data_IF_083547268129
#
_entry.id   IF_083547268129
#
_cell.length_a   1.000
_cell.length_b   1.000
_cell.length_c   1.000
_cell.angle_alpha   90.00
_cell.angle_beta   90.00
_cell.angle_gamma   90.00
#
_symmetry.space_group_name_H-M   'P 1'
#
loop_
_entity.id
_entity.type
_entity.pdbx_description
1 polymer ?
#
# COMPACT_ATOMS: atom_id res chain seq x y z
N UNK A 1 -21.86 16.67 9.94
CA UNK A 1 -21.38 15.64 9.31
C UNK A 1 -20.12 15.94 9.89
N UNK A 2 -19.61 15.14 10.60
CA UNK A 2 -17.94 14.52 10.25
C UNK A 2 -16.99 14.73 8.86
N UNK A 3 -16.13 16.03 9.01
CA UNK A 3 -15.47 16.39 8.17
C UNK A 3 -14.16 15.56 8.00
N UNK A 4 -13.93 14.60 6.64
CA UNK A 4 -13.01 13.53 6.10
C UNK A 4 -11.43 14.09 6.32
N UNK A 5 -10.64 13.39 6.93
CA UNK A 5 -9.43 13.89 7.54
C UNK A 5 -8.34 12.88 6.83
N UNK A 6 -7.42 13.09 6.55
CA UNK A 6 -6.40 11.66 5.84
C UNK A 6 -5.01 12.44 6.24
N UNK A 7 -4.52 11.19 7.07
CA UNK A 7 -3.47 11.21 8.31
C UNK A 7 -2.04 10.10 6.83
N UNK A 8 -0.78 10.82 6.87
CA UNK A 8 0.02 9.82 6.39
C UNK A 8 0.82 9.42 7.20
N UNK A 9 0.59 8.42 7.63
CA UNK A 9 1.47 7.43 8.56
C UNK A 9 3.26 6.87 7.89
N UNK A 10 4.12 7.36 8.25
CA UNK A 10 5.48 6.82 8.09
C UNK A 10 5.87 5.70 8.05
N UNK A 11 5.98 4.70 7.53
CA UNK A 11 6.43 2.87 7.92
C UNK A 11 7.49 3.07 7.52
N UNK A 12 8.95 4.08 7.49
CA UNK A 12 9.89 3.79 7.35
C UNK A 12 10.69 3.43 6.27
N UNK A 13 11.68 3.16 5.90
CA UNK A 13 12.01 3.29 4.37
C UNK A 13 12.83 1.76 4.39
N UNK A 14 12.90 1.73 3.10
CA UNK A 14 13.83 0.40 2.03
C UNK A 14 14.77 0.95 0.91
N UNK A 15 15.40 0.07 0.57
CA UNK A 15 16.36 0.54 -0.58
C UNK A 15 16.19 -0.33 -1.63
N UNK A 16 15.99 0.32 -3.03
CA UNK A 16 16.18 -1.01 -4.01
C UNK A 16 17.46 0.01 -5.19
N UNK A 17 18.02 -0.71 -5.75
CA UNK A 17 18.66 -0.01 -7.47
C UNK A 17 17.86 1.10 -8.04
N UNK A 18 18.36 1.88 -8.71
CA UNK A 18 17.15 2.85 -9.73
C UNK A 18 17.28 2.06 -10.95
N UNK A 19 17.68 1.14 -11.33
CA UNK A 19 17.32 0.46 -12.31
C UNK A 19 16.28 -0.42 -12.51
N UNK A 20 15.98 -0.84 -11.04
CA UNK A 20 14.27 -1.11 -10.20
C UNK A 20 13.35 -0.12 -10.40
N UNK A 21 13.71 0.94 -9.62
CA UNK A 21 12.80 2.06 -9.79
C UNK A 21 11.81 2.84 -11.03
N UNK A 22 13.17 2.83 -11.80
CA UNK A 22 12.98 3.09 -13.49
C UNK A 22 13.22 1.67 -14.40
N UNK A 23 12.46 0.95 -14.75
CA UNK A 23 13.10 -0.47 -15.56
C UNK A 23 13.66 -0.37 -17.04
N UNK A 24 15.45 -0.20 -16.86
CA UNK A 24 16.05 -0.47 -17.96
C UNK A 24 16.23 1.37 -18.30
N UNK A 25 15.89 2.57 -17.12
CA UNK A 25 15.88 3.77 -17.88
C UNK A 25 16.82 4.64 -16.97
N UNK A 26 16.77 4.36 -15.09
CA UNK A 26 17.03 4.83 -14.47
C UNK A 26 18.56 4.96 -14.30
N UNK A 27 18.98 5.49 -13.07
CA UNK A 27 20.41 5.16 -12.44
C UNK A 27 20.98 4.15 -12.09
N UNK A 28 22.16 3.70 -11.93
CA UNK A 28 22.73 2.28 -11.62
C UNK A 28 22.74 2.96 -9.28
N UNK A 29 22.47 2.33 -9.02
CA UNK A 29 22.83 2.10 -7.52
C UNK A 29 22.06 2.58 -6.51
N UNK A 30 22.01 2.79 -5.19
CA UNK A 30 20.70 2.43 -4.11
C UNK A 30 20.26 3.66 -4.42
N UNK A 31 18.92 3.60 -4.29
CA UNK A 31 18.01 4.78 -3.84
C UNK A 31 17.26 4.18 -2.39
N UNK A 32 17.28 5.14 -1.76
CA UNK A 32 16.28 4.80 0.12
C UNK A 32 14.96 5.49 -0.67
N UNK A 33 13.83 4.62 -0.58
CA UNK A 33 12.93 5.22 -0.64
C UNK A 33 11.73 4.76 0.74
N UNK A 34 10.89 6.20 0.81
CA UNK A 34 9.45 5.84 1.68
C UNK A 34 8.94 4.93 1.87
N UNK A 35 8.34 4.12 2.85
CA UNK A 35 7.15 3.42 2.75
C UNK A 35 6.10 4.55 3.89
N UNK A 36 5.04 4.06 3.16
CA UNK A 36 4.07 5.16 4.09
C UNK A 36 2.48 4.54 3.47
N UNK A 37 1.59 4.47 5.14
CA UNK A 37 -0.09 4.43 4.73
C UNK A 37 -0.61 5.48 4.58
N UNK A 38 -1.74 5.63 4.59
CA UNK A 38 -2.98 6.41 4.40
C UNK A 38 -4.09 5.64 5.17
N UNK A 39 -4.34 6.64 6.38
CA UNK A 39 -5.14 6.41 7.11
C UNK A 39 -6.32 7.69 6.89
N UNK A 40 -7.42 7.35 7.09
CA UNK A 40 -8.91 7.84 6.40
C UNK A 40 -9.66 7.98 8.03
N UNK A 41 -10.28 9.09 8.19
CA UNK A 41 -11.22 9.75 9.73
C UNK A 41 -12.30 9.90 8.26
N UNK A 42 -13.17 9.00 8.63
CA UNK A 42 -14.39 8.95 7.62
C UNK A 42 -15.78 9.22 8.66
N UNK A 43 -16.78 9.71 8.29
CA UNK A 43 -17.91 9.57 9.25
C UNK A 43 -18.51 8.44 9.71
N UNK A 44 -17.98 7.29 8.29
CA UNK A 44 -18.61 5.73 8.46
C UNK A 44 -17.41 4.96 9.64
N UNK A 45 -15.99 5.81 9.83
CA UNK A 45 -15.23 4.82 10.16
C UNK A 45 -13.64 5.22 9.84
N UNK A 46 -12.66 4.04 10.71
CA UNK A 46 -11.45 4.64 9.93
C UNK A 46 -11.15 3.67 9.27
N UNK A 47 -11.08 4.14 7.83
CA UNK A 47 -10.00 3.25 6.41
C UNK A 47 -8.68 3.08 6.61
N UNK A 48 -7.72 2.28 6.41
CA UNK A 48 -6.20 2.37 6.56
C UNK A 48 -6.16 1.85 4.77
N UNK A 49 -5.37 3.15 4.08
CA UNK A 49 -4.97 1.94 2.78
C UNK A 49 -3.78 2.06 3.21
N UNK A 50 -3.02 0.89 2.57
CA UNK A 50 -1.92 -0.30 2.90
C UNK A 50 -1.35 -0.18 4.14
N UNK A 51 -0.65 -0.89 4.88
CA UNK A 51 0.23 -1.56 6.13
C UNK A 51 1.22 -1.50 6.27
N UNK A 52 2.14 -1.05 5.44
CA UNK A 52 3.30 -0.99 5.53
C UNK A 52 3.89 -2.23 5.09
N UNK A 53 5.48 -2.54 5.73
CA UNK A 53 6.07 -3.72 5.93
C UNK A 53 6.37 -4.18 7.10
N UNK A 54 6.54 -5.41 7.86
CA UNK A 54 7.12 -6.23 8.74
C UNK A 54 8.33 -6.12 8.62
N UNK A 55 9.12 -5.42 9.49
CA UNK A 55 10.34 -5.32 9.65
C UNK A 55 11.04 -6.65 9.99
N UNK A 56 10.57 -7.68 10.93
CA UNK A 56 10.72 -8.47 11.47
C UNK A 56 11.26 -9.42 9.97
N UNK A 57 9.86 -9.67 9.85
CA UNK A 57 9.89 -10.19 8.37
C UNK A 57 10.92 -9.80 7.38
N UNK A 58 10.80 -8.97 6.56
CA UNK A 58 12.23 -8.02 5.42
C UNK A 58 13.08 -8.63 6.10
N UNK A 59 14.04 -7.98 7.71
CA UNK A 59 15.19 -8.64 7.78
C UNK A 59 15.58 -9.81 7.55
N UNK A 60 14.40 -10.81 7.77
CA UNK A 60 14.77 -12.27 7.48
C UNK A 60 14.68 -12.53 6.22
N UNK A 61 13.64 -12.35 5.32
CA UNK A 61 13.64 -12.91 4.14
C UNK A 61 14.19 -11.49 2.78
N UNK A 62 13.99 -10.40 2.76
CA UNK A 62 14.38 -9.68 2.27
C UNK A 62 15.65 -8.41 2.75
N UNK A 63 16.73 -9.00 3.20
CA UNK A 63 17.68 -8.04 3.91
C UNK A 63 18.13 -7.68 2.83
N UNK A 64 18.46 -7.98 1.84
CA UNK A 64 19.06 -7.00 0.98
C UNK A 64 18.06 -5.48 0.56
N UNK A 65 17.03 -5.18 0.89
CA UNK A 65 16.66 -4.25 0.72
C UNK A 65 16.71 -3.01 1.92
N UNK A 66 17.58 -3.60 2.70
CA UNK A 66 17.96 -2.58 3.89
C UNK A 66 17.17 -1.73 5.01
N UNK A 67 16.16 -2.51 5.08
CA UNK A 67 14.95 -1.98 5.91
C UNK A 67 15.52 -1.38 7.08
N UNK A 68 14.78 0.49 7.32
CA UNK A 68 14.80 0.99 8.66
C UNK A 68 13.17 1.44 9.15
N UNK A 69 12.94 0.94 9.90
CA UNK A 69 11.93 1.13 11.23
C UNK A 69 11.82 1.29 12.07
N UNK A 70 11.34 2.22 12.67
CA UNK A 70 11.68 2.51 14.13
C UNK A 70 10.23 1.92 14.63
N UNK A 71 9.79 1.74 16.01
CA UNK A 71 8.76 1.29 16.68
C UNK A 71 7.50 2.15 16.69
N UNK A 72 8.05 3.59 16.50
CA UNK A 72 6.98 4.69 16.40
C UNK A 72 6.66 4.56 14.77
N UNK A 73 7.45 3.89 14.33
CA UNK A 73 7.11 3.50 12.48
C UNK A 73 6.26 2.69 12.24
N UNK A 74 6.04 1.82 13.27
CA UNK A 74 5.16 0.25 13.01
C UNK A 74 3.52 1.03 12.90
N UNK A 75 2.38 0.27 12.33
CA UNK A 75 1.01 0.31 11.93
C UNK A 75 0.63 0.95 13.34
N UNK A 76 0.56 -0.05 14.61
CA UNK A 76 0.82 0.60 16.14
C UNK A 76 1.22 1.57 16.43
N UNK A 77 2.47 1.84 16.50
CA UNK A 77 3.04 3.10 16.84
C UNK A 77 2.43 3.89 16.17
N UNK A 78 2.36 4.55 14.69
CA UNK A 78 1.44 5.73 14.25
C UNK A 78 0.10 5.88 14.82
N UNK A 79 -0.46 4.77 14.93
CA UNK A 79 -2.17 4.73 15.25
C UNK A 79 -1.93 5.61 16.78
N UNK A 80 -0.75 5.14 17.47
CA UNK A 80 -0.59 5.73 19.21
C UNK A 80 -0.28 7.13 19.01
N UNK A 81 0.31 7.91 18.02
CA UNK A 81 0.18 9.27 17.97
C UNK A 81 -0.95 10.24 17.61
N UNK A 82 -2.08 9.34 17.03
CA UNK A 82 -3.34 10.06 16.73
C UNK A 82 -4.62 9.57 18.46
N UNK A 83 -3.72 9.04 19.20
CA UNK A 83 -4.28 8.09 20.17
C UNK A 83 -5.84 7.43 19.92
N UNK A 84 -5.10 6.47 18.99
CA UNK A 84 -5.99 5.45 18.28
C UNK A 84 -5.56 4.07 18.86
N UNK A 85 -5.83 3.07 18.91
CA UNK A 85 -5.65 1.69 18.81
C UNK A 85 -5.72 0.89 17.51
N UNK A 86 -5.46 -0.32 17.28
CA UNK A 86 -5.59 -1.43 15.80
C UNK A 86 -6.73 -1.48 16.35
N UNK A 87 -7.72 -1.84 17.18
CA UNK A 87 -8.98 -2.09 16.81
C UNK A 87 -9.62 -1.42 16.77
N UNK A 88 -9.71 0.40 16.71
CA UNK A 88 -10.52 1.31 16.19
C UNK A 88 -10.57 1.70 14.80
N UNK A 89 -9.72 1.03 14.01
CA UNK A 89 -9.30 0.90 12.69
C UNK A 89 -10.71 -0.61 12.27
N UNK A 90 -11.52 0.41 11.29
CA UNK A 90 -12.78 -0.86 10.65
C UNK A 90 -12.57 -1.46 9.28
N UNK A 91 -11.61 -0.62 8.95
CA UNK A 91 -10.43 -1.18 7.06
C UNK A 91 -9.89 -0.82 7.27
N UNK A 92 -9.41 -2.50 6.36
CA UNK A 92 -7.92 -1.95 5.78
C UNK A 92 -8.34 -2.17 4.15
N UNK A 93 -7.53 -0.82 3.25
CA UNK A 93 -7.71 -1.22 1.67
C UNK A 93 -6.14 -2.02 1.40
N UNK A 94 -5.97 -2.66 0.68
CA UNK A 94 -4.19 -3.11 0.16
C UNK A 94 -4.97 -2.26 -1.48
N UNK A 95 -3.81 -1.60 -1.55
CA UNK A 95 -3.51 -1.72 -2.72
C UNK A 95 -3.13 -2.78 -3.41
N UNK A 96 -2.44 -3.82 -3.05
CA UNK A 96 -2.32 -4.83 -3.43
C UNK A 96 -1.73 -5.77 -2.09
N UNK A 97 -0.88 -6.97 -2.38
CA UNK A 97 -0.53 -7.78 -1.62
C UNK A 97 0.68 -8.12 -1.18
N UNK A 98 1.76 -6.91 -2.11
CA UNK A 98 3.15 -7.14 -1.56
C UNK A 98 3.68 -6.31 -0.06
N UNK A 99 4.94 -7.19 -0.38
CA UNK A 99 5.00 -7.11 1.61
C UNK A 99 5.07 -5.95 2.35
N UNK A 100 5.44 -5.07 1.40
CA UNK A 100 5.50 -3.64 2.13
C UNK A 100 4.20 -2.80 1.81
N UNK A 101 3.23 -3.31 1.06
CA UNK A 101 1.94 -2.91 1.50
C UNK A 101 0.63 -3.74 2.30
N UNK A 102 1.40 -4.48 2.67
CA UNK A 102 0.31 -5.60 3.62
C UNK A 102 1.12 -6.32 5.34
N UNK A 103 2.29 -5.93 4.94
CA UNK A 103 2.89 -6.25 6.78
C UNK A 103 2.42 -5.74 7.56
N UNK A 104 1.74 -4.24 8.02
CA UNK A 104 1.55 -4.38 9.11
C UNK A 104 -0.34 -4.93 9.54
N UNK A 105 -0.98 -5.41 8.33
CA UNK A 105 -2.58 -6.28 8.20
C UNK A 105 -2.70 -6.88 9.58
N UNK A 106 -1.76 -7.64 10.06
CA UNK A 106 -1.67 -8.93 11.30
C UNK A 106 -1.64 -7.96 12.56
N UNK A 107 -1.89 -6.86 12.79
CA UNK A 107 -2.17 -5.71 14.17
C UNK A 107 -3.17 -5.55 13.98
N UNK A 108 -3.94 -5.79 13.22
CA UNK A 108 -5.19 -4.45 12.76
C UNK A 108 -6.43 -5.96 12.65
N UNK A 109 -6.76 -6.36 13.52
CA UNK A 109 -7.20 -8.26 14.03
C UNK A 109 -9.23 -8.02 13.50
N UNK A 110 -9.68 -6.44 13.65
CA UNK A 110 -10.92 -6.42 13.81
C UNK A 110 -11.35 -5.91 12.41
N UNK A 111 -10.22 -5.54 11.37
CA UNK A 111 -10.22 -5.03 10.53
C UNK A 111 -11.02 -5.79 9.35
N UNK A 112 -12.04 -5.33 8.45
CA UNK A 112 -12.38 -6.04 7.28
C UNK A 112 -11.21 -5.49 6.08
N UNK A 113 -10.46 -6.38 5.42
CA UNK A 113 -9.61 -6.50 4.37
C UNK A 113 -10.37 -5.94 2.96
N UNK A 114 -10.25 -5.25 2.27
CA UNK A 114 -11.03 -4.84 1.16
C UNK A 114 -10.03 -4.62 0.28
N UNK A 115 -10.26 -6.07 -0.68
CA UNK A 115 -9.03 -5.94 -1.81
C UNK A 115 -9.73 -6.20 -3.03
N UNK A 116 -8.46 -6.25 -4.78
CA UNK A 116 -9.16 -6.85 -5.51
C UNK A 116 -9.14 -8.28 -5.76
N UNK A 117 -10.10 -8.69 -6.58
CA UNK A 117 -10.63 -10.49 -6.24
C UNK A 117 -9.36 -11.24 -6.59
N UNK A 118 -8.46 -10.65 -7.51
CA UNK A 118 -7.64 -10.79 -8.60
C UNK A 118 -6.30 -10.89 -7.91
N UNK A 119 -6.17 -9.82 -6.96
CA UNK A 119 -5.34 -10.33 -5.94
C UNK A 119 -4.90 -11.21 -5.21
N UNK A 120 -6.07 -11.51 -4.48
CA UNK A 120 -6.39 -12.72 -3.59
C UNK A 120 -5.59 -13.48 -4.07
N UNK A 121 -5.98 -13.72 -5.70
CA UNK A 121 -6.06 -14.83 -6.00
C UNK A 121 -4.38 -15.15 -6.69
N UNK A 122 -3.83 -14.28 -7.20
CA UNK A 122 -2.89 -13.83 -7.25
C UNK A 122 -1.95 -13.84 -5.81
N UNK A 123 -2.18 -13.60 -5.42
CA UNK A 123 -1.07 -13.82 -3.58
C UNK A 123 -1.56 -14.75 -3.46
N UNK A 124 -2.31 -16.28 -3.27
CA UNK A 124 -2.16 -17.73 -3.50
C UNK A 124 -1.18 -18.62 -4.09
N UNK A 125 -1.34 -17.99 -5.61
CA UNK A 125 -0.55 -18.35 -5.97
C UNK A 125 0.09 -17.73 -7.43
N UNK A 126 1.32 -16.85 -6.77
CA UNK A 126 1.80 -15.94 -7.07
C UNK A 126 3.04 -16.43 -8.76
N UNK A 127 3.14 -16.23 -9.58
CA UNK A 127 3.98 -16.58 -10.80
C UNK A 127 5.68 -16.21 -9.94
N UNK A 128 6.19 -17.33 -10.64
CA UNK A 128 7.55 -17.93 -9.84
C UNK A 128 8.80 -16.77 -9.97
N UNK A 129 8.14 -15.60 -10.15
CA UNK A 129 9.60 -14.31 -10.22
C UNK A 129 8.76 -13.45 -8.88
N UNK A 130 7.50 -13.68 -9.35
CA UNK A 130 6.89 -12.78 -7.84
C UNK A 130 6.81 -13.57 -6.77
N UNK A 131 6.98 -14.46 -6.28
CA UNK A 131 7.45 -15.31 -4.79
C UNK A 131 7.76 -14.29 -3.74
N UNK A 132 8.74 -13.82 -3.98
CA UNK A 132 9.64 -12.76 -3.12
C UNK A 132 8.68 -11.77 -2.43
N UNK A 133 8.12 -10.96 -3.36
CA UNK A 133 6.80 -9.42 -3.04
C UNK A 133 5.97 -9.95 -2.54
N UNK A 134 5.67 -11.43 -2.77
CA UNK A 134 4.10 -11.74 -1.61
C UNK A 134 4.90 -12.42 -0.76
N UNK A 135 5.87 -12.31 -0.35
CA UNK A 135 6.55 -13.30 1.13
C UNK A 135 5.55 -13.18 2.56
N UNK A 136 5.14 -11.75 2.36
CA UNK A 136 4.86 -11.98 3.72
C UNK A 136 3.43 -11.75 3.76
N UNK A 137 2.84 -13.29 4.34
CA UNK A 137 1.49 -13.71 4.20
C UNK A 137 1.33 -13.71 5.77
N UNK A 138 1.50 -13.15 6.64
CA UNK A 138 1.07 -13.10 8.45
C UNK A 138 -0.24 -12.98 8.22
N UNK A 139 -0.31 -11.99 7.92
CA UNK A 139 -1.95 -11.66 7.35
C UNK A 139 -2.93 -12.80 6.86
N UNK A 140 -2.78 -14.01 6.57
CA UNK A 140 -3.09 -14.34 5.83
C UNK A 140 -3.08 -16.11 5.74
N UNK A 141 -2.63 -16.75 7.35
CA UNK A 141 -2.62 -17.83 7.30
C UNK A 141 -3.26 -19.02 6.87
N UNK A 142 -4.03 -18.86 6.42
CA UNK A 142 -4.58 -20.12 5.75
C UNK A 142 -4.18 -19.97 4.20
N UNK A 143 -3.28 -18.64 3.55
CA UNK A 143 -3.03 -18.51 1.71
C UNK A 143 -1.49 -19.28 2.00
N UNK A 144 -0.76 -18.70 3.65
CA UNK A 144 0.43 -19.53 3.83
C UNK A 144 0.37 -20.88 3.75
N UNK A 145 -0.64 -21.49 4.42
CA UNK A 145 -0.41 -22.88 4.31
C UNK A 145 -0.65 -23.76 3.03
N UNK A 146 -1.42 -23.73 2.48
CA UNK A 146 -1.67 -23.76 0.88
C UNK A 146 -0.46 -23.36 -0.08
N UNK A 147 0.65 -22.68 -0.05
CA UNK A 147 2.03 -22.37 -0.51
C UNK A 147 2.94 -22.96 0.02
N UNK A 148 2.41 -23.82 1.32
CA UNK A 148 3.58 -24.69 1.78
C UNK A 148 5.18 -23.43 2.09
N UNK A 149 4.74 -22.25 2.33
CA UNK A 149 5.24 -21.34 3.17
C UNK A 149 5.57 -21.27 4.71
N UNK A 150 4.81 -22.37 5.41
CA UNK A 150 4.88 -22.58 6.41
C UNK A 150 5.45 -22.03 7.29
N UNK A 151 5.72 -20.92 7.44
CA UNK A 151 6.69 -20.46 8.99
C UNK A 151 6.05 -21.18 10.12
N UNK A 152 6.87 -21.51 10.75
CA UNK A 152 6.70 -22.13 11.82
C UNK A 152 5.18 -21.67 12.50
N UNK A 153 4.37 -22.51 12.96
CA UNK A 153 2.60 -21.73 13.23
C UNK A 153 2.97 -20.93 14.27
N UNK A 154 2.17 -19.76 14.60
CA UNK A 154 1.84 -18.54 14.83
C UNK A 154 1.43 -19.17 16.17
N UNK A 155 1.68 -18.89 17.27
CA UNK A 155 0.95 -19.72 17.96
C UNK A 155 -0.38 -19.56 18.36
N UNK A 156 -1.07 -20.46 18.85
CA UNK A 156 -2.31 -20.88 18.32
C UNK A 156 -3.05 -19.22 19.20
N UNK A 157 -2.99 -18.53 20.07
CA UNK A 157 -3.43 -17.40 20.31
C UNK A 157 -2.87 -15.99 19.14
N UNK A 158 -2.16 -16.08 18.50
CA UNK A 158 -1.93 -15.58 17.35
C UNK A 158 -2.45 -15.55 15.79
N UNK A 159 -2.88 -16.92 15.97
CA UNK A 159 -3.80 -17.08 14.35
C UNK A 159 -5.48 -16.43 14.65
N UNK A 160 -5.62 -15.70 13.63
CA UNK A 160 -6.97 -15.13 13.49
C UNK A 160 -7.22 -15.19 11.90
N UNK A 161 -8.47 -15.57 11.38
CA UNK A 161 -9.20 -15.34 10.64
C UNK A 161 -9.42 -14.02 9.88
N UNK A 162 -9.05 -13.95 8.86
CA UNK A 162 -8.86 -12.12 8.40
C UNK A 162 -10.01 -12.42 7.95
N UNK A 163 -10.95 -11.13 7.58
CA UNK A 163 -12.35 -11.12 7.09
C UNK A 163 -12.01 -10.14 5.31
N UNK A 164 -12.44 -11.16 4.92
CA UNK A 164 -11.71 -10.23 3.18
C UNK A 164 -13.20 -9.59 2.59
N UNK A 165 -13.36 -8.54 2.18
CA UNK A 165 -14.07 -7.80 1.25
C UNK A 165 -13.66 -7.53 -0.33
N UNK A 166 -13.85 -8.80 -1.35
CA UNK A 166 -13.43 -8.88 -2.14
C UNK A 166 -14.02 -7.78 -3.16
N UNK A 167 -13.49 -7.14 -3.93
CA UNK A 167 -14.32 -6.21 -5.00
C UNK A 167 -13.16 -6.61 -6.56
N UNK A 168 -13.92 -5.85 -7.53
CA UNK A 168 -13.92 -5.36 -8.47
C UNK A 168 -14.11 -4.31 -9.55
N UNK A 169 -13.58 -3.37 -10.74
CA UNK A 169 -13.91 -2.73 -11.08
C UNK A 169 -13.70 -1.31 -10.05
N UNK A 170 -14.07 -0.11 -10.86
CA UNK A 170 -13.36 1.13 -10.02
C UNK A 170 -14.64 1.05 -8.75
N UNK A 171 -14.85 1.45 -7.47
CA UNK A 171 -15.82 1.74 -6.42
C UNK A 171 -15.28 2.39 -5.68
N UNK A 172 -16.92 3.12 -5.35
CA UNK A 172 -16.70 3.84 -4.25
C UNK A 172 -17.41 3.19 -2.87
N UNK A 173 -16.21 3.07 -1.97
CA UNK A 173 -16.34 1.95 -0.68
C UNK A 173 -16.46 3.20 0.16
N UNK A 174 -16.64 4.27 0.12
CA UNK A 174 -17.60 5.50 1.32
C UNK A 174 -17.46 6.27 0.20
N UNK A 175 -18.48 7.51 1.14
CA UNK A 175 -18.66 9.04 0.21
C UNK A 175 -17.42 9.65 -0.05
N UNK A 176 -17.09 9.78 -1.49
CA UNK A 176 -16.19 10.55 -1.87
C UNK A 176 -14.46 9.62 -1.10
N UNK A 177 -14.72 8.54 -1.13
CA UNK A 177 -13.20 7.38 -0.65
C UNK A 177 -13.48 6.20 -1.82
N UNK A 178 -13.02 6.85 -3.29
CA UNK A 178 -13.09 5.80 -4.54
C UNK A 178 -11.70 5.25 -4.87
N UNK A 179 -12.00 3.90 -5.12
CA UNK A 179 -10.87 2.75 -5.45
C UNK A 179 -11.18 2.69 -7.36
N UNK A 180 -9.87 3.31 -7.62
CA UNK A 180 -9.66 2.80 -9.47
C UNK A 180 -8.96 1.62 -9.46
N UNK A 181 -9.21 0.54 -10.18
CA UNK A 181 -8.54 -0.62 -10.90
C UNK A 181 -6.89 0.35 -11.95
N UNK A 182 -5.87 0.00 -10.97
CA UNK A 182 -4.78 0.46 -11.94
C UNK A 182 -3.71 -1.36 -11.87
N UNK A 183 -3.80 -1.92 -12.73
CA UNK A 183 -3.54 -3.39 -12.66
C UNK A 183 -1.89 -3.13 -13.22
N UNK A 184 -1.04 -3.94 -13.41
CA UNK A 184 0.23 -4.44 -14.45
C UNK A 184 1.38 -4.42 -13.34
N UNK A 185 1.38 -3.71 -12.52
CA UNK A 185 2.23 -4.10 -11.16
C UNK A 185 1.96 -5.10 -10.55
N UNK A 186 0.78 -5.43 -10.01
CA UNK A 186 0.18 -6.70 -9.43
C UNK A 186 -1.04 -7.13 -10.09
N UNK A 187 -1.58 -8.26 -10.05
CA UNK A 187 -3.09 -8.54 -10.80
C UNK A 187 -4.12 -8.09 -10.25
N UNK A 188 -4.31 -7.19 -9.35
CA UNK A 188 -5.39 -6.56 -8.85
C UNK A 188 -5.40 -5.52 -7.99
N UNK A 189 -4.38 -4.54 -8.18
CA UNK A 189 -3.76 -3.17 -8.15
C UNK A 189 -5.30 -2.22 -8.09
N UNK A 190 -5.05 -1.20 -6.63
CA UNK A 190 -6.24 -0.25 -6.71
C UNK A 190 -5.24 1.17 -6.82
N UNK A 191 -5.50 1.84 -7.04
CA UNK A 191 -5.15 3.51 -6.38
C UNK A 191 -6.15 4.08 -5.71
N UNK A 192 -6.34 5.16 -4.86
CA UNK A 192 -7.16 5.42 -3.98
C UNK A 192 -7.59 6.98 -4.53
N UNK A 193 -8.25 7.42 -4.48
CA UNK A 193 -9.13 8.79 -4.52
C UNK A 193 -9.62 8.80 -2.87
N UNK A 194 -9.61 10.15 -2.56
CA UNK A 194 -10.45 10.69 -1.47
C UNK A 194 -10.62 12.19 -1.50
N UNK A 195 -11.79 12.30 -1.23
CA UNK A 195 -12.16 13.67 -1.77
C UNK A 195 -12.06 14.44 -0.14
N UNK A 196 -11.43 15.72 -0.34
CA UNK A 196 -11.61 16.12 0.91
C UNK A 196 -12.41 17.87 1.06
N UNK A 197 -12.99 18.41 2.05
CA UNK A 197 -13.72 19.45 1.76
C UNK A 197 -12.89 20.81 1.53
N UNK A 198 -11.27 21.12 1.99
CA UNK A 198 -10.78 22.41 2.05
C UNK A 198 -9.85 23.03 1.33
N UNK A 199 -9.37 21.12 0.56
CA UNK A 199 -8.43 21.38 -0.45
C UNK A 199 -8.95 20.58 -1.96
N UNK A 200 -7.72 20.25 -3.15
CA UNK A 200 -8.19 19.31 -3.97
C UNK A 200 -8.02 17.87 -3.08
N UNK A 201 -8.83 17.10 -4.33
CA UNK A 201 -8.69 15.42 -4.08
C UNK A 201 -7.52 14.64 -4.12
N UNK A 202 -7.48 13.83 -2.73
CA UNK A 202 -5.70 13.22 -3.20
C UNK A 202 -5.89 12.23 -3.66
N UNK A 203 -5.07 11.44 -4.72
CA UNK A 203 -5.07 10.79 -5.47
C UNK A 203 -3.50 10.04 -5.30
N UNK A 204 -3.88 8.90 -4.64
CA UNK A 204 -2.79 8.37 -3.82
C UNK A 204 -2.53 6.81 -5.28
N UNK A 205 -0.96 6.97 -5.82
CA UNK A 205 -0.98 5.75 -6.75
C UNK A 205 -1.05 4.72 -6.41
N UNK A 206 -0.48 3.86 -5.12
CA UNK A 206 0.20 2.87 -4.57
C UNK A 206 1.16 2.56 -5.69
N UNK A 207 1.41 1.42 -6.26
CA UNK A 207 2.59 1.16 -7.06
C UNK A 207 2.48 1.20 -8.41
N UNK A 208 1.62 1.68 -8.50
CA UNK A 208 1.22 1.84 -10.53
C UNK A 208 1.92 3.04 -10.95
N UNK A 209 2.50 3.71 -9.52
CA UNK A 209 3.77 4.65 -9.92
C UNK A 209 4.58 5.12 -8.49
N UNK A 210 5.59 4.92 -8.65
CA UNK A 210 6.63 5.18 -7.79
C UNK A 210 6.84 6.51 -7.20
N UNK A 211 7.12 7.28 -8.12
CA UNK A 211 7.81 8.59 -7.79
C UNK A 211 6.80 9.46 -9.17
N UNK A 212 6.71 10.35 -9.03
CA UNK A 212 6.36 11.55 -9.66
C UNK A 212 7.71 12.13 -10.90
N UNK A 213 9.07 11.32 -10.91
CA UNK A 213 9.47 10.87 -12.00
C UNK A 213 9.43 9.91 -13.07
N UNK A 214 8.53 8.79 -12.36
CA UNK A 214 8.15 7.72 -13.51
C UNK A 214 6.72 8.61 -14.15
N UNK A 215 5.80 9.37 -13.40
CA UNK A 215 4.85 9.64 -13.98
C UNK A 215 5.25 10.67 -15.59
N UNK A 216 6.34 11.48 -15.27
CA UNK A 216 6.86 12.26 -16.00
C UNK A 216 7.12 12.23 -17.36
N UNK A 217 7.63 10.40 -17.16
CA UNK A 217 8.75 9.93 -17.72
C UNK A 217 8.17 8.90 -18.59
N UNK A 218 7.05 8.75 -18.11
CA UNK A 218 6.03 7.23 -18.52
C UNK A 218 6.92 6.05 -18.40
N UNK A 219 7.74 6.18 -17.20
CA UNK A 219 8.71 4.80 -17.25
C UNK A 219 8.21 4.24 -15.91
N UNK A 220 8.00 2.61 -16.30
CA UNK A 220 7.30 1.96 -14.87
C UNK A 220 8.15 1.06 -14.29
N UNK A 221 8.14 0.95 -12.98
CA UNK A 221 9.65 0.12 -12.20
C UNK A 221 9.80 -1.36 -12.62
N UNK A 222 10.71 -1.76 -12.41
CA UNK A 222 10.50 -3.41 -13.23
C UNK A 222 10.08 -4.32 -12.00
N UNK A 223 9.65 -3.68 -11.02
CA UNK A 223 8.54 -4.92 -10.58
C UNK A 223 7.49 -5.03 -10.90
N UNK A 224 6.62 -5.35 -11.91
CA UNK A 224 5.44 -5.72 -12.66
C UNK A 224 5.19 -6.93 -13.37
N UNK A 225 3.69 -7.29 -12.85
CA UNK A 225 3.45 -8.55 -14.13
C UNK A 225 3.32 -8.48 -15.37
N UNK A 226 2.89 -7.55 -15.82
CA UNK A 226 2.03 -6.71 -17.16
C UNK A 226 2.80 -5.45 -17.68
N UNK A 227 3.88 -5.08 -18.27
CA UNK A 227 4.48 -3.77 -18.89
C UNK A 227 3.70 -2.82 -19.10
N UNK A 228 2.45 -3.62 -20.19
CA UNK A 228 1.71 -2.60 -20.96
C UNK A 228 0.23 -2.47 -20.09
N UNK A 229 -0.30 -3.18 -19.23
CA UNK A 229 -1.11 -2.71 -18.36
C UNK A 229 -0.70 -1.72 -16.96
N UNK A 230 0.75 -1.88 -17.00
CA UNK A 230 1.39 -0.78 -16.09
C UNK A 230 1.74 0.51 -16.75
N UNK A 231 2.26 0.51 -18.07
CA UNK A 231 2.09 1.61 -18.57
C UNK A 231 0.81 2.44 -18.74
N UNK A 232 -0.37 1.60 -19.10
CA UNK A 232 -1.97 2.17 -19.23
C UNK A 232 -2.41 2.46 -17.82
N UNK A 233 -1.81 1.85 -17.04
CA UNK A 233 -2.36 2.37 -15.49
C UNK A 233 -1.70 3.91 -15.13
N UNK A 234 -0.51 3.84 -15.68
CA UNK A 234 0.24 5.34 -15.25
C UNK A 234 -0.58 6.59 -15.77
N UNK A 235 -0.96 6.32 -17.19
CA UNK A 235 -1.94 6.80 -17.89
C UNK A 235 -3.09 7.59 -17.62
N UNK A 236 -3.49 6.12 -17.05
CA UNK A 236 -5.45 5.95 -16.51
C UNK A 236 -4.96 7.05 -14.92
N UNK A 237 -3.77 6.93 -14.46
CA UNK A 237 -3.96 7.85 -13.28
C UNK A 237 -3.84 8.99 -13.64
N UNK A 238 -2.71 9.75 -14.72
CA UNK A 238 -2.61 10.73 -15.42
C UNK A 238 -4.13 11.52 -15.02
N UNK A 239 -4.86 11.12 -16.23
CA UNK A 239 -6.40 11.20 -16.55
C UNK A 239 -7.05 11.02 -15.28
N UNK A 240 -7.33 10.43 -14.20
CA UNK A 240 -7.92 10.58 -13.53
C UNK A 240 -7.77 11.92 -12.72
N UNK A 241 -6.03 12.27 -11.94
CA UNK A 241 -5.96 13.69 -11.19
C UNK A 241 -6.39 14.50 -12.49
N UNK A 242 -6.44 14.90 -13.46
CA UNK A 242 -7.16 16.03 -14.33
C UNK A 242 -8.74 15.76 -14.18
N UNK A 243 -9.07 14.64 -14.02
CA UNK A 243 -10.25 14.60 -14.09
C UNK A 243 -11.20 14.90 -12.76
N UNK A 244 -10.61 14.23 -11.71
CA UNK A 244 -10.95 15.00 -10.46
C UNK A 244 -10.40 16.21 -9.83
N UNK A 245 -9.42 16.91 -10.59
CA UNK A 245 -8.54 18.06 -10.67
C UNK A 245 -7.80 17.67 -9.09
N UNK A 246 -7.40 16.45 -9.01
CA UNK A 246 -6.27 15.76 -7.66
C UNK A 246 -5.02 15.80 -7.59
N UNK A 247 -4.87 15.78 -6.44
CA UNK A 247 -3.26 16.00 -6.50
C UNK A 247 -2.80 14.82 -6.02
N UNK A 248 -1.71 14.71 -7.08
CA UNK A 248 -1.22 12.70 -7.09
C UNK A 248 0.19 12.58 -5.63
N UNK A 249 0.01 11.50 -4.99
CA UNK A 249 0.72 11.18 -3.77
C UNK A 249 0.95 9.62 -4.47
N UNK A 250 2.28 9.84 -4.99
CA UNK A 250 3.23 8.63 -5.35
C UNK A 250 3.63 7.73 -3.90
N UNK A 251 3.74 6.30 -4.40
CA UNK A 251 4.05 5.44 -2.83
C UNK A 251 5.40 5.54 -2.72
N UNK A 252 6.70 5.67 -3.42
CA UNK A 252 7.83 5.52 -2.84
C UNK A 252 8.78 6.70 -2.97
N UNK A 253 7.87 7.59 -3.86
CA UNK A 253 9.18 9.04 -4.19
C UNK A 253 9.86 9.58 -2.21
N UNK A 254 10.83 9.81 -2.87
CA UNK A 254 11.91 10.51 -1.24
C UNK A 254 11.60 11.72 -1.57
N UNK A 255 11.44 12.79 -2.56
CA UNK A 255 11.63 13.99 -2.90
C UNK A 255 9.92 14.84 -2.36
N UNK A 256 8.90 13.91 -3.02
CA UNK A 256 7.73 13.92 -2.35
C UNK A 256 7.71 13.93 -0.81
N UNK A 257 7.80 12.83 -0.53
CA UNK A 257 7.56 12.38 0.77
C UNK A 257 8.12 13.38 1.70
N UNK A 258 9.24 14.05 1.66
CA UNK A 258 9.94 14.85 2.34
C UNK A 258 9.44 15.81 2.86
N UNK A 259 7.89 16.84 1.58
CA UNK A 259 7.36 17.44 1.64
C UNK A 259 5.81 16.93 2.65
N UNK A 260 5.46 16.05 2.19
CA UNK A 260 4.18 15.58 2.88
C UNK A 260 4.03 15.92 4.25
N UNK A 261 3.02 16.80 4.43
CA UNK A 261 2.48 16.35 6.14
C UNK A 261 2.15 15.44 6.78
N UNK A 262 2.93 14.70 8.10
CA UNK A 262 2.79 13.54 8.55
C UNK A 262 2.06 13.34 9.64
N UNK A 263 1.29 12.43 10.30
CA UNK A 263 1.04 12.18 11.45
C UNK A 263 1.77 12.89 12.15
N UNK A 264 0.89 13.55 13.36
CA UNK A 264 0.13 13.77 13.78
C UNK A 264 -0.45 14.46 13.11
N UNK A 265 -0.17 15.40 12.02
CA UNK A 265 -0.71 16.39 11.02
C UNK A 265 -1.39 15.53 9.90
N UNK A 266 -2.75 16.64 9.38
CA UNK A 266 -3.50 16.11 8.57
C UNK A 266 -4.03 17.18 7.62
N UNK A 267 -4.80 15.82 6.38
CA UNK A 267 -5.37 17.09 5.80
C UNK A 267 -7.00 16.87 5.42
N UNK A 268 -7.30 17.97 5.35
CA UNK A 268 -8.84 18.10 5.36
C UNK A 268 -9.72 18.83 4.14
#
# INVERSE_FOLDING_TARGET
MSETKVYLLDGGTLVMDGLHAFWNAGPSGEIRFPVYSVLIEHQDGYYIYDTGYDLDHVQRALAFTMPTQTKAQTIPGQLSLLGLRPDDINYIINSHFHFDHCGGNKHLRRACTVCHAKELEACACPQPFEIQSYSDLSFAPEIAARRGNVQPPLSTAEIYTPTFQTIAGDQEIAKGVRLFETPGHAAGHYSLLVELSHRQPMLFTGDAAYSQQNLDRMIISSFHLDPVESYKSMQRLKDLAVHHDAEIFCSHDPQSFASYLKAPGFYS
#
